data_IF_046895452956
#
_entry.id   IF_046895452956
#
_cell.length_a   1.000
_cell.length_b   1.000
_cell.length_c   1.000
_cell.angle_alpha   90.00
_cell.angle_beta   90.00
_cell.angle_gamma   90.00
#
_symmetry.space_group_name_H-M   'P 1'
#
loop_
_entity.id
_entity.type
_entity.pdbx_description
1 polymer ?
#
# COMPACT_ATOMS: atom_id res chain seq x y z
N UNK A 1 -20.70 23.43 4.35
CA UNK A 1 -19.64 23.49 4.91
C UNK A 1 -19.65 21.77 5.35
N UNK A 2 -18.70 21.23 5.68
CA UNK A 2 -17.43 20.48 4.66
C UNK A 2 -17.13 18.63 5.20
N UNK A 3 -16.41 18.28 4.41
CA UNK A 3 -15.82 16.98 4.39
C UNK A 3 -16.42 15.37 4.85
N UNK A 4 -17.10 15.18 3.97
CA UNK A 4 -17.35 13.72 4.04
C UNK A 4 -16.09 12.84 2.85
N UNK A 5 -14.42 13.96 3.34
CA UNK A 5 -13.11 12.95 3.06
C UNK A 5 -13.91 11.28 4.02
N UNK A 6 -14.19 10.48 2.94
CA UNK A 6 -14.07 9.19 3.85
C UNK A 6 -12.87 8.79 3.61
N UNK A 7 -11.75 9.04 4.35
CA UNK A 7 -10.47 8.62 4.26
C UNK A 7 -10.71 7.47 5.38
N UNK A 8 -11.31 6.53 4.89
CA UNK A 8 -11.29 5.36 5.56
C UNK A 8 -9.95 4.73 5.58
N UNK A 9 -8.87 4.89 6.53
CA UNK A 9 -7.50 4.60 6.77
C UNK A 9 -7.22 4.19 5.26
N UNK A 10 -7.05 4.53 4.36
CA UNK A 10 -6.08 3.85 2.93
C UNK A 10 -4.85 3.42 3.47
N UNK A 11 -4.33 2.24 3.24
CA UNK A 11 -2.94 2.14 3.33
C UNK A 11 -1.87 2.41 1.92
N UNK A 12 -1.11 3.06 2.10
CA UNK A 12 0.13 3.32 0.69
C UNK A 12 0.88 2.48 0.91
N UNK A 13 1.05 1.91 -0.10
CA UNK A 13 2.27 1.18 -0.72
C UNK A 13 3.33 1.76 -0.39
N UNK A 14 4.47 0.99 0.50
CA UNK A 14 5.40 1.67 0.47
C UNK A 14 6.46 1.90 -0.45
N UNK A 15 6.41 1.46 -1.41
CA UNK A 15 7.38 1.61 -2.88
C UNK A 15 6.85 2.63 -3.85
N UNK A 16 5.46 2.65 -4.29
CA UNK A 16 5.00 3.66 -4.93
C UNK A 16 3.92 4.57 -4.66
N UNK A 17 3.73 4.72 -3.26
CA UNK A 17 2.29 5.33 -2.62
C UNK A 17 0.84 5.63 -3.09
N UNK A 18 0.75 3.91 -3.59
CA UNK A 18 -0.49 3.50 -4.11
C UNK A 18 -1.30 3.37 -2.73
N UNK A 19 -2.25 4.11 -3.35
CA UNK A 19 -3.85 3.48 -2.00
C UNK A 19 -4.60 2.35 -2.15
N UNK A 20 -4.76 1.70 -0.82
CA UNK A 20 -5.40 0.28 -0.98
C UNK A 20 -6.18 0.16 -0.12
N UNK A 21 -7.41 0.01 0.26
CA UNK A 21 -8.36 0.07 0.82
C UNK A 21 -8.08 -1.20 2.39
N UNK A 22 -7.47 -2.59 1.80
CA UNK A 22 -7.12 -3.08 3.09
C UNK A 22 -5.39 -3.37 3.00
N UNK A 23 -5.28 -3.89 3.85
CA UNK A 23 -3.53 -4.26 3.67
C UNK A 23 -3.25 -5.55 3.36
N UNK A 24 -4.14 -5.86 3.31
CA UNK A 24 -3.91 -7.76 2.20
C UNK A 24 -3.44 -7.25 1.19
N UNK A 25 -4.36 -6.57 0.24
CA UNK A 25 -4.54 -5.54 -0.69
C UNK A 25 -2.95 -4.97 -1.24
N UNK A 26 -2.25 -4.10 -0.36
CA UNK A 26 -1.05 -3.54 -0.53
C UNK A 26 -0.19 -4.69 -0.13
N UNK A 27 0.01 -5.45 0.57
CA UNK A 27 0.80 -6.65 0.39
C UNK A 27 1.06 -7.12 -0.37
N UNK A 28 -0.08 -7.71 -0.78
CA UNK A 28 -0.42 -8.76 -2.69
C UNK A 28 0.21 -7.81 -3.53
N UNK A 29 0.20 -6.23 -3.27
CA UNK A 29 0.45 -5.43 -4.38
C UNK A 29 1.80 -5.63 -4.21
N UNK A 30 2.59 -4.71 -3.40
CA UNK A 30 4.09 -4.96 -2.79
C UNK A 30 4.59 -6.29 -3.18
N UNK A 31 3.94 -7.88 -2.96
CA UNK A 31 4.89 -8.98 -3.53
C UNK A 31 4.59 -9.25 -5.18
N UNK A 32 3.86 -8.21 -5.62
CA UNK A 32 3.26 -8.52 -7.32
C UNK A 32 4.13 -7.67 -7.93
N UNK A 33 3.80 -6.58 -7.55
CA UNK A 33 5.21 -5.35 -8.13
C UNK A 33 6.12 -5.06 -7.74
N UNK A 34 6.77 -4.82 -6.32
CA UNK A 34 7.65 -4.58 -6.07
C UNK A 34 8.60 -5.91 -5.72
N UNK A 35 8.23 -6.99 -5.89
CA UNK A 35 8.59 -8.54 -6.11
C UNK A 35 10.41 -8.61 -6.01
N UNK A 36 10.57 -7.81 -7.15
CA UNK A 36 12.19 -7.82 -6.60
C UNK A 36 13.12 -6.56 -5.54
N UNK A 37 12.19 -5.90 -5.57
CA UNK A 37 12.14 -5.16 -3.99
C UNK A 37 12.36 -5.69 -2.63
N UNK A 38 10.71 -6.75 -2.61
CA UNK A 38 11.08 -7.54 -1.69
C UNK A 38 11.77 -8.33 -1.00
N UNK A 39 12.52 -9.23 -2.36
CA UNK A 39 13.71 -9.90 -1.95
C UNK A 39 15.21 -9.20 -1.43
N UNK A 40 15.28 -7.91 -0.96
CA UNK A 40 16.62 -7.11 -0.80
C UNK A 40 15.94 -6.50 0.34
N UNK A 41 14.92 -6.91 1.41
CA UNK A 41 14.61 -6.36 2.75
C UNK A 41 14.58 -7.88 3.41
N UNK A 42 15.89 -7.80 3.52
CA UNK A 42 16.21 -9.05 4.91
C UNK A 42 17.77 -8.54 5.16
N UNK A 43 17.96 -8.00 6.55
CA UNK A 43 19.40 -7.91 6.98
C UNK A 43 20.08 -8.59 6.53
#
# INVERSE_FOLDING_TARGET
>A
MPVSSQDGKFILCSYCNQRFRFGYDANLHEKEKHSDELKSATP
#
